data_IF_161450784646
#
_entry.id   IF_161450784646
#
_cell.length_a   1.000
_cell.length_b   1.000
_cell.length_c   1.000
_cell.angle_alpha   90.00
_cell.angle_beta   90.00
_cell.angle_gamma   90.00
#
_symmetry.space_group_name_H-M   'P 1'
#
loop_
_entity.id
_entity.type
_entity.pdbx_description
1 polymer ?
#
# COMPACT_ATOMS: atom_id res chain seq x y z
N UNK A 1 0.22 15.55 17.00
CA UNK A 1 -0.52 15.30 16.05
C UNK A 1 -1.29 15.35 14.82
N UNK A 2 -0.73 16.24 14.21
CA UNK A 2 -0.82 16.90 12.51
C UNK A 2 -0.54 15.01 11.74
N UNK A 3 1.08 14.91 12.13
CA UNK A 3 1.31 13.72 11.19
C UNK A 3 0.77 12.25 11.83
N UNK A 4 -0.35 12.03 12.80
CA UNK A 4 -1.10 10.85 13.07
C UNK A 4 -2.56 10.78 12.33
N UNK A 5 -3.26 12.29 12.09
CA UNK A 5 -4.22 12.36 11.77
C UNK A 5 -4.25 12.55 10.30
N UNK A 6 -3.16 12.92 9.91
CA UNK A 6 -2.95 12.93 8.08
C UNK A 6 -2.91 11.91 7.14
N UNK A 7 -1.42 10.62 8.21
CA UNK A 7 -1.84 9.26 8.32
C UNK A 7 -2.82 8.61 8.05
N UNK A 8 -3.84 8.64 9.00
CA UNK A 8 -5.51 7.96 9.50
C UNK A 8 -5.77 8.70 8.10
N UNK A 9 -6.26 9.61 7.91
CA UNK A 9 -6.96 9.97 6.50
C UNK A 9 -6.43 9.38 5.80
N UNK A 10 -5.07 9.40 5.37
CA UNK A 10 -4.68 9.08 3.85
C UNK A 10 -4.88 7.28 3.95
N UNK A 11 -5.09 6.81 5.07
CA UNK A 11 -5.17 4.98 5.05
C UNK A 11 -6.61 4.98 4.69
N UNK A 12 -7.19 5.99 5.76
CA UNK A 12 -9.12 5.57 5.40
C UNK A 12 -9.39 5.90 4.12
N UNK A 13 -8.61 7.13 3.41
CA UNK A 13 -9.16 7.22 1.71
C UNK A 13 -8.74 6.19 1.06
N UNK A 14 -7.52 5.41 1.08
CA UNK A 14 -7.14 4.41 0.83
C UNK A 14 -7.60 3.13 0.31
N UNK A 15 -8.33 2.62 2.17
CA UNK A 15 -8.82 1.62 2.00
C UNK A 15 -10.09 1.78 1.79
N UNK A 16 -11.08 3.09 1.72
CA UNK A 16 -12.07 3.30 1.44
C UNK A 16 -12.11 3.51 -0.51
N UNK A 17 -11.36 3.82 -0.94
CA UNK A 17 -11.18 4.06 -2.39
C UNK A 17 -11.04 2.54 -3.22
N UNK A 18 -10.24 1.77 -2.66
CA UNK A 18 -9.86 0.27 -2.90
C UNK A 18 -11.21 -0.62 -2.84
N UNK A 19 -12.10 -0.29 -1.40
CA UNK A 19 -13.18 -1.12 -1.21
C UNK A 19 -14.60 -0.72 -1.91
N UNK A 20 -14.48 0.80 -2.64
CA UNK A 20 -15.44 1.12 -3.03
C UNK A 20 -15.04 0.16 -4.94
N UNK A 21 -14.33 0.50 -5.14
CA UNK A 21 -13.69 -0.01 -6.86
C UNK A 21 -13.58 -1.07 -6.50
N UNK A 22 -13.71 -2.22 -5.78
CA UNK A 22 -13.41 -3.41 -5.88
C UNK A 22 -14.62 -4.27 -5.01
N UNK A 23 -15.08 -3.36 -4.57
CA UNK A 23 -16.86 -3.76 -4.00
C UNK A 23 -18.11 -3.55 -4.89
N UNK A 24 -18.03 -2.43 -5.28
CA UNK A 24 -19.14 -1.80 -5.83
C UNK A 24 -18.97 -1.39 -7.64
N UNK A 25 -17.91 -2.12 -7.93
CA UNK A 25 -17.30 -0.98 -8.96
C UNK A 25 -17.17 0.46 -9.66
N UNK A 26 -17.60 1.14 -8.19
CA UNK A 26 -17.85 2.43 -8.10
C UNK A 26 -16.62 3.42 -7.64
N UNK A 27 -16.13 4.41 -8.14
CA UNK A 27 -15.43 5.37 -7.52
C UNK A 27 -16.20 7.04 -7.46
N UNK A 28 -16.43 6.81 -5.94
CA UNK A 28 -17.45 8.26 -5.39
C UNK A 28 -18.38 8.62 -6.34
N UNK A 29 -18.91 7.14 -6.82
CA UNK A 29 -20.73 6.85 -7.41
C UNK A 29 -20.51 7.04 -8.81
N UNK A 30 -19.31 7.35 -8.94
CA UNK A 30 -19.31 7.74 -11.11
C UNK A 30 -18.94 5.69 -10.76
N UNK A 31 -19.74 4.73 -12.11
CA UNK A 31 -19.43 3.39 -12.42
C UNK A 31 -18.27 3.40 -13.54
N UNK A 32 -17.43 3.39 -12.96
CA UNK A 32 -16.02 2.62 -13.22
C UNK A 32 -16.01 2.00 -14.39
N UNK A 33 -16.82 0.41 -14.22
CA UNK A 33 -17.20 -0.46 -14.61
C UNK A 33 -18.51 -0.24 -15.60
N UNK A 34 -18.41 -1.09 -16.85
CA UNK A 34 -19.68 -0.92 -17.36
C UNK A 34 -21.41 -2.17 -16.92
N UNK A 35 -22.19 -2.35 -17.31
CA UNK A 35 -23.28 -2.80 -16.96
C UNK A 35 -22.70 -4.26 -16.50
N UNK A 36 -21.73 -4.84 -17.16
CA UNK A 36 -21.20 -6.17 -16.79
C UNK A 36 -20.63 -6.79 -15.89
N UNK A 37 -20.05 -5.33 -14.88
CA UNK A 37 -19.02 -6.07 -13.79
C UNK A 37 -19.90 -6.62 -12.39
N UNK A 38 -19.62 -7.48 -11.83
CA UNK A 38 -20.22 -8.09 -10.95
C UNK A 38 -19.56 -7.75 -9.49
N UNK A 39 -20.06 -7.18 -8.33
CA UNK A 39 -19.56 -6.42 -7.15
C UNK A 39 -18.54 -7.65 -6.18
N UNK A 40 -17.37 -7.61 -6.21
CA UNK A 40 -16.42 -8.52 -5.35
C UNK A 40 -17.13 -8.32 -3.95
N UNK A 41 -18.34 -8.83 -3.09
CA UNK A 41 -19.58 -8.91 -2.15
C UNK A 41 -18.16 -9.03 -0.89
N UNK A 42 -17.20 -9.92 -0.97
CA UNK A 42 -16.21 -9.82 0.30
C UNK A 42 -15.70 -8.41 0.29
N UNK A 43 -15.43 -7.93 -0.27
CA UNK A 43 -14.53 -6.57 0.00
C UNK A 43 -15.79 -5.10 0.32
N UNK A 44 -16.99 -5.62 0.15
CA UNK A 44 -17.68 -4.62 0.79
C UNK A 44 -18.28 -5.07 2.57
N UNK A 45 -18.23 -6.61 2.48
CA UNK A 45 -18.63 -6.92 3.93
C UNK A 45 -16.98 -6.78 5.08
N UNK A 46 -17.01 -6.77 6.18
CA UNK A 46 -16.33 -7.10 7.23
C UNK A 46 -14.76 -7.22 6.91
N UNK A 47 -14.60 -8.42 6.23
CA UNK A 47 -13.69 -9.31 5.97
C UNK A 47 -12.65 -8.71 5.21
N UNK A 48 -13.52 -7.54 3.79
CA UNK A 48 -13.08 -6.78 2.89
C UNK A 48 -11.90 -5.86 3.63
N UNK A 49 -11.88 -5.94 5.12
CA UNK A 49 -11.48 -4.31 5.45
C UNK A 49 -10.05 -5.16 5.95
N UNK A 50 -10.12 -6.42 6.58
CA UNK A 50 -8.76 -7.06 6.95
C UNK A 50 -7.69 -7.51 5.50
N UNK A 51 -8.38 -7.64 4.55
CA UNK A 51 -7.69 -7.63 3.19
C UNK A 51 -7.00 -6.74 3.13
N UNK A 52 -7.83 -5.78 2.66
CA UNK A 52 -7.30 -4.21 2.78
C UNK A 52 -6.16 -3.90 3.09
N UNK A 53 -5.94 -4.27 4.51
CA UNK A 53 -5.17 -3.77 5.66
C UNK A 53 -3.94 -4.72 5.04
N UNK A 54 -4.17 -5.90 5.28
CA UNK A 54 -2.74 -6.83 4.63
C UNK A 54 -2.05 -6.80 3.45
N UNK A 55 -3.41 -6.58 2.36
CA UNK A 55 -2.39 -6.08 1.11
C UNK A 55 -1.73 -4.05 1.22
N UNK A 56 -2.59 -3.37 2.22
CA UNK A 56 -1.58 -2.46 2.53
C UNK A 56 -0.18 -2.22 3.46
N UNK A 57 -0.22 -3.27 4.32
CA UNK A 57 0.84 -3.70 5.31
C UNK A 57 1.90 -4.44 3.58
N UNK A 58 1.56 -5.06 3.01
CA UNK A 58 2.38 -5.92 2.31
C UNK A 58 2.79 -4.70 1.34
N UNK A 59 2.05 -3.82 0.82
CA UNK A 59 2.98 -2.68 0.06
C UNK A 59 4.09 -2.01 0.44
N UNK A 60 3.00 -1.58 1.23
CA UNK A 60 4.09 -0.50 2.56
C UNK A 60 5.92 -1.48 2.86
N UNK A 61 5.40 -2.12 3.68
CA UNK A 61 6.65 -3.21 3.33
C UNK A 61 7.78 -3.73 2.29
N UNK A 62 6.87 -4.08 1.42
CA UNK A 62 7.73 -4.42 0.04
C UNK A 62 8.58 -3.02 -0.48
N UNK A 63 7.98 -1.69 -0.70
CA UNK A 63 8.51 -0.54 -0.71
C UNK A 63 9.51 -0.31 0.14
N UNK A 64 9.55 -0.64 2.04
CA UNK A 64 10.40 -0.15 2.67
C UNK A 64 11.52 -1.15 2.22
N UNK A 65 11.75 -2.62 1.76
CA UNK A 65 12.28 -3.33 1.36
C UNK A 65 13.01 -3.09 1.01
N UNK A 66 13.20 -2.86 -0.51
CA UNK A 66 13.53 -2.04 -1.90
C UNK A 66 14.47 -0.75 -1.45
N UNK A 67 14.02 0.16 -0.41
CA UNK A 67 14.84 1.01 0.07
C UNK A 67 15.74 0.86 1.33
N UNK A 68 15.86 0.05 2.01
CA UNK A 68 16.92 -0.83 2.72
C UNK A 68 17.70 -1.52 1.84
N UNK A 69 17.67 -2.13 1.13
CA UNK A 69 18.20 -3.07 -0.14
C UNK A 69 19.27 -2.17 -0.34
N UNK A 70 18.92 -0.94 -0.89
CA UNK A 70 19.57 0.09 -1.43
C UNK A 70 21.14 0.68 -0.50
N UNK A 71 20.25 1.06 0.56
CA UNK A 71 20.83 1.80 1.46
C UNK A 71 22.30 0.70 2.15
N UNK A 72 22.12 -0.68 2.65
CA UNK A 72 23.10 -1.42 2.40
C UNK A 72 24.20 -1.84 1.90
N UNK A 73 23.46 -1.87 0.39
CA UNK A 73 24.24 -1.99 -1.08
C UNK A 73 25.61 -0.96 -1.12
N UNK A 74 25.27 0.41 -0.38
CA UNK A 74 26.06 1.27 -0.73
C UNK A 74 27.06 1.49 0.37
N UNK A 75 26.72 1.13 2.06
CA UNK A 75 27.08 0.75 3.15
C UNK A 75 28.81 0.03 2.66
N UNK A 76 28.29 -0.96 1.95
CA UNK A 76 29.07 -2.55 1.71
C UNK A 76 30.01 -1.90 0.85
N UNK A 77 29.90 -1.28 -0.51
CA UNK A 77 31.11 -0.59 -1.42
C UNK A 77 31.96 0.46 -0.61
N UNK A 78 31.64 1.21 0.46
CA UNK A 78 32.48 1.71 1.37
C UNK A 78 33.61 1.15 2.32
N UNK A 79 33.16 0.42 2.42
CA UNK A 79 33.93 -0.59 3.67
C UNK A 79 35.09 -1.14 3.40
N UNK A 80 34.32 -2.24 1.89
CA UNK A 80 35.02 -2.40 0.95
C UNK A 80 36.69 -1.57 0.30
N UNK A 81 36.41 -0.59 -0.03
CA UNK A 81 37.05 0.12 -0.73
C UNK A 81 37.75 0.81 0.72
N UNK A 82 37.37 0.59 2.09
CA UNK A 82 38.39 1.50 2.89
C UNK A 82 39.33 0.39 3.91
N UNK A 83 39.22 -0.82 3.78
CA UNK A 83 39.62 -1.87 4.06
C UNK A 83 40.77 -2.41 3.00
N UNK A 84 40.56 -2.00 1.91
CA UNK A 84 41.74 -2.14 0.85
C UNK A 84 42.68 -1.22 0.26
N UNK A 85 42.20 0.43 0.73
CA UNK A 85 42.93 1.48 1.03
C UNK A 85 44.09 1.71 2.23
N UNK A 86 43.92 0.71 3.07
CA UNK A 86 45.11 0.26 4.14
C UNK A 86 45.59 -0.56 4.41
#
# INVERSE_FOLDING_TARGET
AVGMGSGFMIALLLMGTIREVLGSGSFLGVSLFGPGYEPWVIMVLPPGGFFTLAFLLLAINWLKQARVAQAQARERSRSVTATRAA
#
